data_IF_305502836959
#
_entry.id   IF_305502836959
#
_cell.length_a   1.000
_cell.length_b   1.000
_cell.length_c   1.000
_cell.angle_alpha   90.00
_cell.angle_beta   90.00
_cell.angle_gamma   90.00
#
_symmetry.space_group_name_H-M   'P 1'
#
loop_
_entity.id
_entity.type
_entity.pdbx_description
1 polymer ?
#
# COMPACT_ATOMS: atom_id res chain seq x y z
N UNK A 1 -18.98 -4.51 17.94
CA UNK A 1 -18.73 -3.67 16.94
C UNK A 1 -19.64 -2.52 17.00
N UNK A 2 -19.69 -1.36 17.07
CA UNK A 2 -20.45 -0.12 17.01
C UNK A 2 -20.90 -0.09 15.41
N UNK A 3 -21.83 0.14 14.70
CA UNK A 3 -22.15 0.17 13.30
C UNK A 3 -21.57 1.78 13.09
N UNK A 4 -21.38 2.59 13.70
CA UNK A 4 -21.24 3.90 13.34
C UNK A 4 -19.51 3.89 13.01
N UNK A 5 -18.96 3.13 13.54
CA UNK A 5 -17.50 3.25 13.59
C UNK A 5 -17.30 2.35 11.65
N UNK A 6 -17.69 1.22 11.25
CA UNK A 6 -17.75 0.72 9.70
C UNK A 6 -17.58 1.67 9.22
N UNK A 7 -19.10 2.67 9.08
CA UNK A 7 -19.49 3.40 8.25
C UNK A 7 -17.94 4.63 8.37
N UNK A 8 -17.57 5.17 9.40
CA UNK A 8 -16.38 5.95 9.41
C UNK A 8 -14.92 5.47 8.70
N UNK A 9 -14.74 3.90 8.46
CA UNK A 9 -14.08 3.39 7.99
C UNK A 9 -13.73 3.70 6.51
N UNK A 10 -15.23 3.38 5.74
CA UNK A 10 -15.44 3.26 4.63
C UNK A 10 -15.87 4.68 4.32
N UNK A 11 -15.81 5.81 4.62
CA UNK A 11 -15.60 6.97 4.62
C UNK A 11 -14.64 7.56 4.38
N UNK A 12 -13.28 7.11 5.68
CA UNK A 12 -11.98 7.27 5.63
C UNK A 12 -11.19 6.68 4.40
N UNK A 13 -11.42 5.41 3.87
CA UNK A 13 -11.24 4.96 3.12
C UNK A 13 -11.17 5.58 1.50
N UNK A 14 -12.58 5.73 1.10
CA UNK A 14 -12.72 6.60 -0.06
C UNK A 14 -12.47 7.90 0.27
N UNK A 15 -12.43 8.38 1.02
CA UNK A 15 -11.60 10.07 1.16
C UNK A 15 -9.79 9.55 1.07
N UNK A 16 -9.57 8.29 1.60
CA UNK A 16 -7.56 8.31 1.18
C UNK A 16 -7.40 7.47 -0.25
N UNK A 17 -8.71 6.67 -0.84
CA UNK A 17 -8.70 6.47 -2.22
C UNK A 17 -8.94 7.53 -3.22
N UNK A 18 -9.96 8.51 -3.04
CA UNK A 18 -9.71 9.47 -3.78
C UNK A 18 -8.77 10.46 -3.75
N UNK A 19 -8.15 10.96 -2.61
CA UNK A 19 -7.04 11.66 -2.75
C UNK A 19 -5.63 11.37 -3.27
N UNK A 20 -5.80 9.48 -2.66
CA UNK A 20 -4.35 8.78 -3.82
C UNK A 20 -4.78 8.68 -5.29
N UNK A 21 -5.80 8.54 -6.21
CA UNK A 21 -6.05 8.85 -7.19
C UNK A 21 -5.86 10.22 -7.76
N UNK A 22 -6.65 11.06 -6.95
CA UNK A 22 -6.71 12.72 -7.56
C UNK A 22 -5.61 13.07 -8.09
N UNK A 23 -4.63 12.81 -7.22
CA UNK A 23 -3.45 13.39 -7.72
C UNK A 23 -2.71 12.46 -8.67
N UNK A 24 -2.55 11.34 -9.19
CA UNK A 24 -2.52 10.78 -10.30
C UNK A 24 -2.82 11.97 -11.61
N UNK A 25 -3.95 12.86 -12.11
CA UNK A 25 -3.91 13.45 -13.90
C UNK A 25 -3.18 14.52 -13.42
N UNK A 26 -2.57 15.27 -12.44
CA UNK A 26 -2.11 16.32 -12.50
C UNK A 26 -0.55 16.42 -12.30
N UNK A 27 0.04 15.53 -11.32
CA UNK A 27 1.53 15.41 -10.92
C UNK A 27 2.01 14.81 -11.97
N UNK A 28 3.44 15.04 -12.40
CA UNK A 28 4.79 14.14 -13.02
C UNK A 28 4.71 12.62 -12.48
N UNK A 29 4.49 11.41 -12.98
CA UNK A 29 4.92 10.39 -12.02
C UNK A 29 6.50 10.43 -11.97
N UNK A 30 7.03 10.48 -10.74
CA UNK A 30 6.02 8.87 -9.91
C UNK A 30 5.20 9.57 -8.48
N UNK A 31 5.71 11.12 -8.61
CA UNK A 31 4.52 12.09 -7.81
C UNK A 31 3.28 12.07 -7.60
N UNK A 32 2.51 11.65 -8.49
CA UNK A 32 1.14 10.73 -8.67
C UNK A 32 0.72 9.46 -8.13
N UNK A 33 1.96 8.43 -7.88
CA UNK A 33 1.39 7.40 -6.82
C UNK A 33 2.15 7.41 -5.44
N UNK A 34 1.06 8.32 -4.62
CA UNK A 34 1.27 8.16 -3.04
C UNK A 34 0.34 7.06 -2.44
N UNK A 35 1.46 6.07 -2.03
CA UNK A 35 0.58 5.22 -1.39
C UNK A 35 -0.12 4.81 0.20
N UNK A 36 -1.33 5.94 0.17
CA UNK A 36 -2.04 6.12 1.10
C UNK A 36 -2.53 5.40 1.88
N UNK A 37 -3.41 4.67 0.34
CA UNK A 37 -4.22 3.79 1.41
C UNK A 37 -3.21 2.12 2.10
N UNK A 38 -2.03 1.73 1.39
CA UNK A 38 -1.19 1.04 1.60
C UNK A 38 -0.31 1.45 3.24
N UNK A 39 0.31 2.80 3.35
CA UNK A 39 0.73 3.27 4.53
C UNK A 39 -0.16 2.90 5.73
N UNK A 40 -1.25 3.59 5.93
CA UNK A 40 -2.95 3.30 6.25
C UNK A 40 -2.89 1.96 6.69
N UNK A 41 -3.07 1.14 5.91
CA UNK A 41 -3.07 -0.54 5.97
C UNK A 41 -2.12 -1.06 6.84
N UNK A 42 -0.69 -0.66 6.69
CA UNK A 42 0.00 -1.38 7.55
C UNK A 42 0.26 -0.77 9.05
N UNK A 43 0.09 0.55 8.85
CA UNK A 43 -0.45 1.39 10.08
C UNK A 43 -1.40 0.57 11.12
N UNK A 44 -2.65 0.55 10.64
CA UNK A 44 -3.61 -0.21 10.84
C UNK A 44 -3.23 -1.71 11.39
N UNK A 45 -3.03 -2.65 10.47
CA UNK A 45 -2.64 -3.90 10.45
C UNK A 45 -1.27 -4.02 11.96
N UNK A 46 -0.37 -3.72 11.66
CA UNK A 46 0.49 -3.71 12.49
C UNK A 46 0.63 -2.98 13.66
N UNK A 47 0.35 -1.35 13.81
CA UNK A 47 0.48 -0.55 14.74
C UNK A 47 -0.82 -0.72 15.89
N UNK A 48 -1.53 -0.71 15.13
CA UNK A 48 -3.29 -0.63 16.04
C UNK A 48 -3.91 -2.11 16.06
N UNK A 49 -3.42 -2.69 15.43
CA UNK A 49 -4.04 -4.18 15.90
C UNK A 49 -4.78 -4.42 15.03
N UNK A 50 -5.43 -3.83 13.92
CA UNK A 50 -6.60 -3.78 13.08
C UNK A 50 -6.32 -4.71 11.79
N UNK A 51 -6.56 -6.18 12.00
CA UNK A 51 -6.60 -7.02 11.14
C UNK A 51 -7.79 -6.55 9.35
N UNK A 52 -8.85 -6.09 9.92
CA UNK A 52 -9.66 -5.79 9.04
C UNK A 52 -9.45 -4.67 7.73
N UNK A 53 -8.09 -3.75 8.50
CA UNK A 53 -7.66 -3.09 7.49
C UNK A 53 -7.15 -3.41 6.06
N UNK A 54 -6.84 -4.35 6.10
CA UNK A 54 -6.57 -5.76 5.08
C UNK A 54 -7.24 -5.30 3.84
N UNK A 55 -8.38 -5.31 4.46
CA UNK A 55 -9.76 -5.11 3.19
C UNK A 55 -9.39 -4.07 2.13
N UNK A 56 -8.82 -2.71 2.78
CA UNK A 56 -8.80 -1.66 2.03
C UNK A 56 -7.48 -1.75 1.31
N UNK A 57 -6.62 -2.61 1.42
CA UNK A 57 -6.02 -2.36 0.35
C UNK A 57 -6.48 -3.93 -0.87
N UNK A 58 -7.28 -4.87 -0.41
CA UNK A 58 -7.72 -5.46 -1.26
C UNK A 58 -8.62 -4.86 -2.43
N UNK A 59 -9.59 -3.79 -1.71
CA UNK A 59 -10.94 -2.59 -2.55
C UNK A 59 -9.62 -2.24 -2.97
N UNK A 60 -9.23 -1.60 -2.85
CA UNK A 60 -8.28 -0.77 -3.80
C UNK A 60 -7.86 -1.17 -4.92
N UNK A 61 -7.15 -2.41 -5.15
CA UNK A 61 -6.78 -3.10 -6.49
C UNK A 61 -8.12 -3.85 -7.10
N UNK A 62 -9.10 -4.25 -6.32
CA UNK A 62 -10.07 -4.07 -7.06
C UNK A 62 -11.12 -3.28 -7.84
N UNK A 63 -10.69 -1.52 -7.18
CA UNK A 63 -11.61 -0.29 -7.73
C UNK A 63 -10.69 -0.05 -8.55
N UNK A 64 -8.73 -0.73 -8.70
CA UNK A 64 -8.06 -0.32 -9.61
C UNK A 64 -8.43 -0.86 -10.85
N UNK A 65 -8.46 -2.29 -10.74
CA UNK A 65 -8.48 -3.54 -11.76
C UNK A 65 -10.17 -2.86 -12.40
N UNK A 66 -11.10 -2.56 -11.75
CA UNK A 66 -12.33 -2.10 -12.18
C UNK A 66 -12.48 -0.80 -12.80
N UNK A 67 -12.19 0.19 -12.84
CA UNK A 67 -11.90 1.01 -13.43
C UNK A 67 -10.78 1.32 -14.89
N UNK A 68 -9.73 0.30 -14.55
CA UNK A 68 -8.58 0.76 -15.45
C UNK A 68 -7.75 1.67 -14.92
N UNK A 69 -7.80 2.43 -13.55
CA UNK A 69 -6.64 3.45 -13.25
C UNK A 69 -5.61 2.85 -12.76
N UNK A 70 -5.30 1.67 -12.29
CA UNK A 70 -4.48 1.28 -11.79
C UNK A 70 -3.22 1.49 -12.76
N UNK A 71 -1.77 1.09 -12.14
CA UNK A 71 -0.55 1.34 -12.57
C UNK A 71 0.04 -0.35 -13.10
N UNK A 72 -0.47 -1.30 -12.46
CA UNK A 72 0.07 -2.14 -12.80
C UNK A 72 -1.42 -3.27 -13.45
N UNK A 73 -1.51 -3.86 -14.19
CA UNK A 73 -2.34 -5.10 -14.88
C UNK A 73 -2.84 -6.28 -13.30
N UNK A 74 -4.23 -6.50 -12.90
CA UNK A 74 -4.47 -7.35 -11.71
C UNK A 74 -3.85 -6.79 -10.26
N UNK A 75 -4.22 -5.50 -10.01
CA UNK A 75 -3.56 -5.11 -8.84
C UNK A 75 -4.44 -5.85 -7.59
N UNK A 76 -5.88 -6.44 -8.00
CA UNK A 76 -6.28 -7.17 -6.92
C UNK A 76 -5.58 -8.62 -6.77
N UNK A 77 -5.32 -9.11 -7.71
CA UNK A 77 -4.29 -10.15 -7.02
C UNK A 77 -3.52 -9.88 -6.66
N UNK A 78 -3.09 -8.50 -6.73
CA UNK A 78 -1.17 -8.67 -6.28
C UNK A 78 -1.76 -7.93 -4.64
N UNK A 79 -2.73 -7.01 -4.63
CA UNK A 79 -2.85 -6.34 -3.50
C UNK A 79 -3.34 -7.89 -2.42
N UNK A 80 -4.43 -8.94 -2.92
CA UNK A 80 -4.31 -10.17 -1.87
C UNK A 80 -3.38 -10.49 -1.65
N UNK A 81 -2.57 -11.06 -2.14
CA UNK A 81 -0.70 -11.71 -1.93
C UNK A 81 -0.02 -11.02 -0.66
N UNK A 82 -0.46 -9.24 -0.97
CA UNK A 82 0.38 -8.46 -0.16
C UNK A 82 -0.70 -8.14 1.11
N UNK A 83 -1.83 -8.39 1.51
CA UNK A 83 -2.81 -8.56 2.44
C UNK A 83 -2.18 -10.05 3.08
N UNK A 84 -1.90 -11.20 2.19
CA UNK A 84 -1.44 -12.85 3.26
C UNK A 84 -0.11 -12.42 3.69
N UNK A 85 0.30 -11.45 3.08
CA UNK A 85 2.16 -11.79 3.42
C UNK A 85 2.12 -10.48 4.77
N UNK A 86 1.35 -9.52 4.57
CA UNK A 86 0.93 -8.22 5.77
C UNK A 86 0.55 -9.47 7.13
N UNK A 87 -0.60 -10.41 7.07
CA UNK A 87 -0.87 -11.48 8.06
C UNK A 87 0.33 -11.90 8.23
N UNK A 88 1.04 -12.73 7.85
CA UNK A 88 2.10 -13.72 8.06
C UNK A 88 3.22 -12.82 8.96
N UNK A 89 3.46 -11.98 8.21
CA UNK A 89 4.94 -10.84 8.87
C UNK A 89 4.28 -10.05 10.31
N UNK A 90 3.01 -9.66 10.50
CA UNK A 90 2.11 -9.28 12.07
C UNK A 90 2.29 -10.76 12.92
N UNK A 91 2.17 -11.70 12.21
CA UNK A 91 1.81 -12.84 12.92
C UNK A 91 3.11 -13.64 13.92
N UNK A 92 3.95 -13.64 12.58
CA UNK A 92 5.10 -14.61 12.95
C UNK A 92 6.44 -13.97 13.09
N UNK A 93 6.85 -12.79 12.11
CA UNK A 93 7.51 -12.08 12.27
C UNK A 93 8.49 -11.15 12.97
N UNK A 94 7.54 -9.63 12.83
CA UNK A 94 7.23 -8.45 13.85
C UNK A 94 6.36 -8.30 14.82
N UNK A 95 6.66 -8.22 15.73
CA UNK A 95 6.26 -7.57 17.38
C UNK A 95 4.86 -6.84 16.92
N UNK A 96 3.82 -6.83 17.25
CA UNK A 96 2.93 -6.08 16.46
C UNK A 96 3.05 -4.83 17.48
N UNK A 97 2.70 -3.21 17.30
CA UNK A 97 2.86 -1.90 17.83
C UNK A 97 4.13 -2.06 18.35
N UNK A 98 5.30 -2.34 17.63
CA UNK A 98 6.52 -2.05 17.75
C UNK A 98 7.13 -1.03 16.84
N UNK A 99 7.79 -0.01 16.97
CA UNK A 99 8.11 0.93 15.85
C UNK A 99 9.19 -0.25 14.95
N UNK A 100 9.78 -0.84 15.58
CA UNK A 100 10.92 -1.31 14.42
C UNK A 100 10.56 -2.28 13.49
N UNK A 101 9.13 -2.91 14.18
CA UNK A 101 8.64 -4.44 13.60
C UNK A 101 7.60 -3.95 12.72
N UNK A 102 6.84 -2.32 12.64
CA UNK A 102 6.35 -1.73 11.41
C UNK A 102 6.62 -0.94 10.62
N UNK A 103 8.22 -0.74 10.42
CA UNK A 103 9.36 -0.57 9.56
C UNK A 103 9.38 -1.38 9.07
N UNK A 104 9.82 -2.43 9.56
CA UNK A 104 10.39 -4.00 8.93
C UNK A 104 9.16 -4.74 7.99
N UNK A 105 8.41 -4.43 8.76
CA UNK A 105 6.85 -4.84 7.70
C UNK A 105 6.56 -4.07 6.41
N UNK A 106 6.68 -2.76 6.40
CA UNK A 106 7.12 -1.57 5.42
C UNK A 106 8.19 -1.88 4.35
N UNK A 107 8.95 -2.39 4.27
CA UNK A 107 10.33 -2.61 4.01
C UNK A 107 9.74 -4.12 3.26
N UNK A 108 9.74 -5.07 4.00
CA UNK A 108 9.58 -6.03 3.67
C UNK A 108 8.31 -6.53 2.50
N UNK A 109 7.23 -6.08 2.78
CA UNK A 109 6.01 -5.43 1.98
C UNK A 109 6.30 -4.62 0.90
N UNK A 110 6.92 -3.82 1.08
CA UNK A 110 7.24 -3.03 -0.26
C UNK A 110 8.17 -4.10 -1.29
N UNK A 111 9.30 -4.65 -0.76
CA UNK A 111 10.19 -5.57 -1.34
C UNK A 111 9.70 -6.67 -2.14
N UNK A 112 8.40 -6.94 -1.27
CA UNK A 112 7.16 -8.25 -2.01
C UNK A 112 6.77 -7.66 -3.06
N UNK A 113 6.26 -6.59 -2.63
CA UNK A 113 5.42 -5.95 -3.84
C UNK A 113 5.79 -5.74 -5.49
N UNK A 114 6.67 -5.00 -5.06
CA UNK A 114 8.07 -5.00 -6.17
C UNK A 114 8.53 -6.63 -6.91
N UNK A 115 8.59 -7.56 -6.08
CA UNK A 115 8.81 -8.58 -6.73
C UNK A 115 7.61 -9.50 -7.51
N UNK A 116 6.42 -9.09 -6.28
CA UNK A 116 5.02 -9.59 -7.31
C UNK A 116 4.92 -9.04 -8.50
N UNK A 117 4.98 -7.36 -8.98
CA UNK A 117 4.58 -6.51 -10.18
C UNK A 117 5.57 -7.49 -11.03
N UNK A 118 7.11 -7.12 -10.54
CA UNK A 118 8.13 -7.76 -11.71
C UNK A 118 7.69 -9.29 -12.38
N UNK A 119 6.98 -10.24 -11.26
CA UNK A 119 6.88 -11.47 -11.63
C UNK A 119 5.38 -11.46 -12.61
N UNK A 120 4.16 -10.70 -12.20
CA UNK A 120 3.40 -10.37 -13.34
C UNK A 120 3.50 -9.40 -15.12
N UNK A 121 4.30 -8.76 -14.76
CA UNK A 121 4.92 -7.21 -15.84
C UNK A 121 5.66 -9.09 -16.79
N UNK A 122 6.53 -10.21 -16.17
CA UNK A 122 7.74 -10.86 -16.98
C UNK A 122 6.10 -12.08 -17.37
N UNK A 123 5.47 -12.38 -16.76
CA UNK A 123 4.31 -13.19 -17.43
C UNK A 123 3.51 -12.61 -18.36
N UNK A 124 3.49 -11.49 -18.67
CA UNK A 124 2.23 -10.70 -19.26
C UNK A 124 3.21 -10.36 -21.05
N UNK A 125 4.52 -9.99 -20.22
CA UNK A 125 5.65 -9.54 -21.79
C UNK A 125 6.17 -10.53 -21.48
N UNK A 126 6.01 -11.86 -21.55
CA UNK A 126 6.73 -12.94 -22.11
C UNK A 126 7.28 -12.79 -23.23
N UNK A 127 6.34 -12.06 -24.44
CA UNK A 127 6.58 -12.09 -25.80
C UNK A 127 7.06 -10.82 -26.19
N UNK A 128 7.56 -9.64 -25.84
CA UNK A 128 7.88 -8.30 -25.71
C UNK A 128 8.72 -7.40 -25.36
N UNK A 129 9.18 -8.23 -23.86
CA UNK A 129 10.10 -7.70 -23.14
C UNK A 129 11.32 -6.20 -23.36
N UNK A 130 11.31 -6.34 -24.64
CA UNK A 130 12.49 -5.55 -25.22
C UNK A 130 12.26 -3.97 -24.88
N UNK A 131 10.70 -3.36 -24.74
CA UNK A 131 10.09 -2.20 -24.80
C UNK A 131 9.97 -1.42 -23.94
N UNK A 132 10.06 -1.84 -22.29
CA UNK A 132 9.90 -1.73 -21.20
C UNK A 132 10.97 -0.38 -20.66
N UNK A 133 10.85 0.25 -20.44
CA UNK A 133 11.90 1.60 -20.02
C UNK A 133 11.73 1.23 -18.72
N UNK A 134 13.23 0.26 -18.29
CA UNK A 134 13.45 -0.12 -16.98
C UNK A 134 13.84 1.30 -15.89
N UNK A 135 14.10 2.22 -16.55
CA UNK A 135 14.50 2.88 -15.50
C UNK A 135 13.77 3.73 -15.23
N UNK A 136 11.98 3.95 -15.68
CA UNK A 136 11.01 4.52 -15.19
C UNK A 136 10.65 3.79 -14.32
N UNK A 137 10.95 2.20 -14.40
CA UNK A 137 10.23 1.07 -13.36
C UNK A 137 10.59 1.00 -11.81
N UNK A 138 12.55 1.25 -12.32
CA UNK A 138 13.20 1.83 -11.11
C UNK A 138 13.29 3.36 -10.27
N UNK A 139 12.85 3.91 -11.03
CA UNK A 139 12.67 5.23 -10.40
C UNK A 139 11.08 5.06 -9.85
N UNK A 140 10.40 4.31 -10.02
CA UNK A 140 8.51 4.13 -9.78
C UNK A 140 8.56 3.72 -8.62
N UNK A 141 9.87 2.50 -8.51
CA UNK A 141 9.68 1.69 -7.26
C UNK A 141 10.63 2.79 -6.06
N UNK A 142 11.34 3.08 -6.49
CA UNK A 142 12.18 4.26 -5.19
C UNK A 142 11.87 5.05 -4.43
N UNK A 143 11.18 5.34 -5.64
CA UNK A 143 9.60 6.87 -5.21
C UNK A 143 8.71 6.27 -4.05
N UNK A 144 8.38 4.98 -4.55
CA UNK A 144 7.21 3.83 -4.04
C UNK A 144 7.96 3.73 -2.35
N UNK A 145 9.04 3.27 -2.20
CA UNK A 145 9.35 2.59 -0.88
C UNK A 145 9.40 4.23 -0.26
N UNK A 146 9.86 5.24 -0.70
CA UNK A 146 10.54 6.36 0.14
C UNK A 146 8.86 6.66 0.51
N UNK A 147 8.04 7.49 -0.14
CA UNK A 147 6.62 7.54 0.47
C UNK A 147 6.08 6.74 1.16
N UNK A 148 6.11 5.47 0.82
CA UNK A 148 5.51 4.88 1.94
C UNK A 148 6.25 5.00 3.17
N UNK A 149 7.54 4.75 3.11
CA UNK A 149 8.22 4.71 4.76
C UNK A 149 7.86 6.09 5.50
N UNK A 150 8.34 7.27 4.34
CA UNK A 150 7.50 8.45 4.85
C UNK A 150 6.35 8.56 5.34
N UNK A 151 5.02 8.43 4.99
CA UNK A 151 4.21 8.22 5.53
C UNK A 151 3.31 7.52 6.90
N UNK A 152 4.14 6.13 6.74
CA UNK A 152 4.17 5.69 7.61
C UNK A 152 4.61 6.05 9.11
N UNK A 153 5.84 6.45 9.19
CA UNK A 153 6.88 7.60 9.88
C UNK A 153 6.02 8.54 10.22
N UNK A 154 5.27 9.27 9.08
CA UNK A 154 4.24 10.16 9.55
C UNK A 154 3.34 9.64 10.65
N UNK A 155 2.40 8.79 10.11
CA UNK A 155 1.45 8.49 11.09
C UNK A 155 1.64 8.14 12.43
N UNK A 156 3.01 7.28 12.30
CA UNK A 156 3.53 6.97 14.14
C UNK A 156 3.92 8.25 14.88
N UNK A 157 4.02 8.74 13.86
CA UNK A 157 4.66 10.11 15.31
C UNK A 157 3.42 10.83 15.52
N UNK A 158 2.65 11.36 14.34
CA UNK A 158 1.58 12.20 14.77
C UNK A 158 0.66 11.07 15.54
N UNK A 159 0.19 9.88 15.90
CA UNK A 159 -0.18 9.00 16.85
C UNK A 159 0.08 9.60 18.40
N UNK A 160 1.74 9.59 18.12
CA UNK A 160 2.95 9.31 19.83
C UNK A 160 2.15 10.43 19.87
N UNK A 161 2.17 11.71 19.70
CA UNK A 161 2.40 12.80 19.52
C UNK A 161 0.69 13.20 20.28
N UNK A 162 0.11 12.58 19.66
CA UNK A 162 -1.56 12.76 20.27
C UNK A 162 -1.73 12.12 21.08
N UNK A 163 -1.40 10.73 21.31
CA UNK A 163 -1.38 10.40 22.38
C UNK A 163 -0.67 11.00 24.22
N UNK A 164 -0.27 11.92 23.58
CA UNK A 164 0.92 12.56 24.81
C UNK A 164 0.40 13.84 25.69
N UNK A 165 -1.09 13.51 24.95
CA UNK A 165 -1.73 15.51 25.02
C UNK A 165 -3.08 14.78 25.81
#
# INVERSE_FOLDING_TARGET
MNKSFWLIEIILFFLLYFLETSFFTTWFIPIASMPLIFAATIFGMQYLRRPEMGWWLIAKGGLNDFFGIGFLPYEFILSLLLVFLLFFLNRYLFSPSSFYGTIGCVLLSIICFNLFSIIILLFLFSSSLSNIPWSFICGFFLWHHFMLLFLVFFMLFSYKWFKRI
#
